data_IF_479340883412
#
_entry.id   IF_479340883412
#
_cell.length_a   1.000
_cell.length_b   1.000
_cell.length_c   1.000
_cell.angle_alpha   90.00
_cell.angle_beta   90.00
_cell.angle_gamma   90.00
#
_symmetry.space_group_name_H-M   'P 1'
#
loop_
_entity.id
_entity.type
_entity.pdbx_description
1 polymer ?
#
# COMPACT_ATOMS: atom_id res chain seq x y z
N UNK A 1 18.52 8.07 -56.37
CA UNK A 1 18.74 8.20 -55.24
C UNK A 1 17.31 9.26 -54.95
N UNK A 2 15.85 8.55 -54.98
CA UNK A 2 14.57 8.80 -54.99
C UNK A 2 14.15 9.21 -53.81
N UNK A 3 13.87 10.38 -53.19
CA UNK A 3 13.14 10.68 -51.81
C UNK A 3 11.53 10.09 -51.94
N UNK A 4 11.24 9.19 -51.18
CA UNK A 4 9.93 8.38 -51.21
C UNK A 4 9.35 10.00 -50.67
N UNK A 5 8.21 10.32 -50.69
CA UNK A 5 7.71 11.51 -50.92
C UNK A 5 6.60 10.57 -49.09
N UNK A 6 6.43 11.90 -48.53
CA UNK A 6 5.95 11.22 -46.82
C UNK A 6 4.76 11.03 -46.94
N UNK A 7 3.65 11.17 -48.00
CA UNK A 7 2.35 10.79 -47.99
C UNK A 7 2.54 9.29 -48.62
N UNK A 8 3.37 8.44 -49.20
CA UNK A 8 3.76 6.96 -49.00
C UNK A 8 3.98 6.27 -47.98
N UNK A 9 4.49 7.06 -46.58
CA UNK A 9 4.77 6.77 -45.25
C UNK A 9 3.49 5.84 -45.11
N UNK A 10 3.33 4.89 -43.86
CA UNK A 10 2.09 4.84 -43.19
C UNK A 10 2.06 5.65 -42.22
N UNK A 11 0.61 6.35 -41.85
CA UNK A 11 0.61 7.19 -41.23
C UNK A 11 0.88 6.87 -39.79
N UNK A 12 0.24 5.18 -39.48
CA UNK A 12 0.60 4.63 -38.54
C UNK A 12 2.05 4.71 -37.59
N UNK A 13 3.39 4.26 -38.86
CA UNK A 13 4.83 4.38 -38.19
C UNK A 13 5.05 5.84 -38.08
N UNK A 14 4.91 7.23 -38.96
CA UNK A 14 4.49 8.39 -38.93
C UNK A 14 4.22 8.68 -37.40
N UNK A 15 3.23 8.28 -37.08
CA UNK A 15 2.67 8.72 -35.99
C UNK A 15 3.20 8.12 -34.55
N UNK A 16 3.62 6.87 -34.77
CA UNK A 16 4.77 5.86 -33.46
C UNK A 16 5.81 6.61 -33.52
N UNK A 17 6.77 6.97 -34.47
CA UNK A 17 7.98 8.02 -34.71
C UNK A 17 7.96 9.08 -33.93
N UNK A 18 7.32 9.88 -34.24
CA UNK A 18 7.23 11.18 -33.69
C UNK A 18 6.77 11.35 -31.92
N UNK A 19 6.05 10.10 -31.42
CA UNK A 19 6.20 10.24 -30.02
C UNK A 19 7.37 10.01 -29.33
N UNK A 20 7.35 10.77 -27.88
CA UNK A 20 8.63 10.49 -27.17
C UNK A 20 8.19 9.70 -26.63
N UNK A 21 9.21 8.37 -26.04
CA UNK A 21 8.75 7.57 -24.95
C UNK A 21 8.20 7.99 -23.91
N UNK A 22 8.87 9.49 -23.32
CA UNK A 22 8.18 10.05 -22.09
C UNK A 22 6.85 10.33 -22.68
N UNK A 23 5.96 10.92 -23.35
CA UNK A 23 4.70 10.91 -23.63
C UNK A 23 3.86 9.87 -23.60
N UNK A 24 4.43 8.30 -23.79
CA UNK A 24 3.84 7.00 -24.06
C UNK A 24 3.80 6.60 -22.57
N UNK A 25 4.77 6.64 -21.80
CA UNK A 25 4.77 7.15 -20.06
C UNK A 25 3.82 7.47 -19.34
N UNK A 26 4.06 8.84 -19.82
CA UNK A 26 3.15 9.77 -18.98
C UNK A 26 1.67 9.57 -19.21
N UNK A 27 1.46 8.94 -20.68
CA UNK A 27 -0.30 7.77 -20.33
C UNK A 27 -0.47 7.50 -19.79
N UNK A 28 0.73 6.42 -19.15
CA UNK A 28 -0.16 5.38 -18.02
C UNK A 28 0.27 6.37 -16.50
N UNK A 29 -0.56 6.43 -16.05
CA UNK A 29 -1.04 6.65 -14.64
C UNK A 29 -0.14 6.04 -13.69
N UNK A 30 0.86 7.29 -13.02
CA UNK A 30 1.55 6.95 -11.96
C UNK A 30 0.98 6.69 -10.89
N UNK A 31 0.84 5.61 -10.74
CA UNK A 31 0.28 5.06 -9.32
C UNK A 31 1.06 4.13 -8.72
N UNK A 32 0.95 3.96 -7.32
CA UNK A 32 1.66 3.36 -6.54
C UNK A 32 0.93 2.17 -6.19
N UNK A 33 0.00 1.50 -6.70
CA UNK A 33 -0.83 0.03 -6.30
C UNK A 33 0.18 -0.71 -6.72
N UNK A 34 1.36 -1.26 -7.54
CA UNK A 34 1.83 -1.65 -7.84
C UNK A 34 2.66 -2.46 -6.15
N UNK A 35 3.77 -1.30 -5.65
CA UNK A 35 4.01 -1.42 -4.33
C UNK A 35 2.94 -1.29 -3.31
N UNK A 36 2.22 -0.74 -2.91
CA UNK A 36 1.22 -1.09 -2.29
C UNK A 36 0.72 -2.88 -2.16
N UNK A 37 0.24 -2.96 -3.31
CA UNK A 37 0.19 -4.98 -3.21
C UNK A 37 1.17 -5.42 -3.02
N UNK A 38 2.50 -5.43 -3.15
CA UNK A 38 4.01 -6.04 -2.96
C UNK A 38 3.75 -5.90 -1.62
N UNK A 39 3.62 -4.77 -0.74
CA UNK A 39 3.71 -4.73 0.89
C UNK A 39 3.12 -5.23 1.52
N UNK A 40 1.70 -5.46 0.71
CA UNK A 40 0.33 -5.91 1.79
C UNK A 40 0.39 -7.07 1.40
N UNK A 41 0.86 -8.23 0.34
CA UNK A 41 1.22 -9.45 -0.02
C UNK A 41 2.53 -10.03 0.58
N UNK A 42 3.22 -9.56 0.31
CA UNK A 42 4.65 -10.28 1.01
C UNK A 42 5.38 -9.47 2.27
N UNK A 43 5.26 -8.42 1.94
CA UNK A 43 6.33 -7.34 3.31
C UNK A 43 5.23 -8.10 4.38
N UNK A 44 4.11 -6.91 4.62
CA UNK A 44 3.35 -7.54 5.97
C UNK A 44 3.22 -8.99 6.58
N UNK A 45 2.59 -9.89 5.44
CA UNK A 45 2.73 -10.98 6.20
C UNK A 45 4.26 -11.71 6.74
N UNK A 46 5.19 -11.01 6.57
CA UNK A 46 6.74 -11.91 6.69
C UNK A 46 6.74 -11.15 7.66
N UNK A 47 6.53 -9.54 8.22
CA UNK A 47 6.83 -9.37 9.32
C UNK A 47 6.33 -9.47 10.42
N UNK A 48 4.66 -9.86 10.04
CA UNK A 48 4.35 -10.63 10.78
C UNK A 48 4.67 -12.33 11.91
N UNK A 49 4.73 -12.74 11.17
CA UNK A 49 5.46 -14.15 11.20
C UNK A 49 7.10 -14.03 11.65
N UNK A 50 7.77 -13.11 11.14
CA UNK A 50 9.11 -12.16 12.27
C UNK A 50 8.75 -11.97 13.41
N UNK A 51 7.83 -11.60 13.98
CA UNK A 51 6.92 -10.93 15.20
C UNK A 51 6.39 -12.25 15.71
N UNK A 52 6.00 -13.30 15.26
CA UNK A 52 5.31 -14.34 15.69
C UNK A 52 6.33 -15.00 16.16
N UNK A 53 7.33 -15.62 15.20
CA UNK A 53 8.34 -16.17 15.75
C UNK A 53 9.79 -15.16 16.82
N UNK A 54 9.44 -14.42 16.73
CA UNK A 54 9.76 -13.57 18.10
C UNK A 54 9.50 -13.81 19.25
N UNK A 55 7.87 -13.33 19.37
CA UNK A 55 6.80 -13.67 20.27
C UNK A 55 7.06 -15.35 20.76
N UNK A 56 6.86 -16.48 20.13
CA UNK A 56 7.55 -17.70 20.28
C UNK A 56 8.54 -18.11 20.70
N UNK A 57 9.91 -16.99 20.62
CA UNK A 57 11.08 -16.99 21.04
C UNK A 57 11.03 -16.79 22.20
N UNK A 58 10.61 -15.73 22.77
CA UNK A 58 10.21 -15.13 24.37
C UNK A 58 9.73 -15.53 24.57
N UNK A 59 8.14 -16.31 24.64
CA UNK A 59 7.23 -17.38 25.65
C UNK A 59 7.89 -18.50 25.72
N UNK A 60 8.26 -19.21 24.20
CA UNK A 60 8.46 -20.35 24.62
C UNK A 60 9.70 -21.04 25.61
N UNK A 61 10.67 -20.62 25.92
CA UNK A 61 11.58 -20.64 27.11
C UNK A 61 11.40 -20.40 28.31
N UNK A 62 9.94 -20.00 29.06
CA UNK A 62 10.37 -19.83 30.50
C UNK A 62 8.69 -19.89 30.89
N UNK A 63 7.90 -19.38 29.93
CA UNK A 63 6.36 -19.56 30.41
C UNK A 63 6.48 -17.89 30.95
N UNK A 64 6.98 -16.79 30.70
CA UNK A 64 6.55 -15.84 31.01
C UNK A 64 5.72 -14.68 29.42
N UNK A 65 4.34 -14.81 30.14
CA UNK A 65 3.28 -14.54 29.34
C UNK A 65 2.70 -13.16 29.57
N UNK A 66 3.34 -12.53 30.68
CA UNK A 66 3.51 -11.14 30.53
C UNK A 66 4.24 -10.32 30.02
N UNK A 67 5.30 -10.75 29.74
CA UNK A 67 6.82 -9.79 28.74
C UNK A 67 6.21 -10.24 27.24
N UNK A 68 5.46 -11.70 27.01
CA UNK A 68 4.71 -11.91 25.91
C UNK A 68 3.37 -10.76 25.31
N UNK A 69 2.26 -10.59 26.38
CA UNK A 69 1.19 -9.95 26.18
C UNK A 69 1.53 -8.70 25.72
N UNK A 70 2.62 -7.68 26.61
CA UNK A 70 3.41 -6.28 26.08
C UNK A 70 3.56 -6.23 24.87
N UNK A 71 4.50 -7.48 24.37
CA UNK A 71 4.61 -7.07 22.94
C UNK A 71 3.39 -7.26 21.95
N UNK A 72 2.75 -8.50 22.04
CA UNK A 72 1.49 -8.71 21.19
C UNK A 72 0.19 -7.26 21.20
N UNK A 73 0.07 -6.89 22.20
CA UNK A 73 -0.29 -5.11 22.40
C UNK A 73 0.06 -4.50 21.66
N UNK A 74 1.44 -4.21 21.18
CA UNK A 74 1.68 -3.56 20.23
C UNK A 74 1.68 -4.07 18.79
N UNK A 75 1.87 -5.09 18.44
CA UNK A 75 1.24 -5.70 17.73
C UNK A 75 -0.44 -5.71 16.62
N UNK A 76 -0.92 -5.36 17.51
CA UNK A 76 -2.44 -5.19 17.54
C UNK A 76 -2.60 -3.99 17.29
N UNK A 77 -1.83 -2.70 17.92
CA UNK A 77 -2.13 -1.62 17.57
C UNK A 77 -1.50 -1.14 16.04
N UNK A 78 -0.34 -1.98 15.77
CA UNK A 78 0.46 -1.72 14.66
C UNK A 78 -0.63 -2.42 13.34
N UNK A 79 -1.31 -3.41 13.64
CA UNK A 79 -2.07 -4.23 12.60
C UNK A 79 -3.54 -3.02 12.50
N UNK A 80 -3.80 -2.50 13.90
CA UNK A 80 -5.07 -1.78 13.66
C UNK A 80 -4.59 -0.53 13.15
N UNK A 81 -3.94 0.10 12.87
CA UNK A 81 -3.65 0.95 12.09
C UNK A 81 -3.30 0.77 10.61
N UNK A 82 -2.62 -0.10 10.46
CA UNK A 82 -2.31 -0.65 9.16
C UNK A 82 -3.95 -0.56 8.73
N UNK A 83 -4.33 -1.71 8.95
CA UNK A 83 -6.02 -1.98 8.52
C UNK A 83 -6.69 -0.96 8.25
N UNK A 84 -6.61 0.59 9.06
CA UNK A 84 -7.15 1.53 8.76
C UNK A 84 -6.64 2.57 7.69
N UNK A 85 -5.30 2.54 7.55
CA UNK A 85 -4.90 2.86 6.66
C UNK A 85 -5.07 1.85 5.05
N UNK A 86 -5.38 1.36 5.16
CA UNK A 86 -5.39 0.36 4.10
C UNK A 86 -6.88 0.36 3.23
N UNK A 87 -7.92 0.18 4.53
CA UNK A 87 -9.44 0.16 4.05
C UNK A 87 -9.81 1.35 4.25
N UNK A 88 -9.53 2.38 3.59
CA UNK A 88 -10.02 4.16 3.80
C UNK A 88 -11.23 4.31 4.59
N UNK A 89 -10.98 3.76 5.92
CA UNK A 89 -12.13 3.98 6.67
C UNK A 89 -12.12 5.04 7.55
N UNK A 90 -10.95 5.51 7.60
CA UNK A 90 -10.22 6.67 9.16
C UNK A 90 -11.54 7.34 8.95
N UNK A 91 -12.07 7.84 8.13
CA UNK A 91 -13.09 9.09 8.30
C UNK A 91 -14.12 8.70 8.54
N UNK A 92 -14.88 7.41 8.41
CA UNK A 92 -16.23 7.26 9.04
C UNK A 92 -15.82 7.03 10.52
N UNK A 93 -15.23 6.15 10.62
CA UNK A 93 -14.60 5.79 12.25
C UNK A 93 -14.49 6.83 12.66
N UNK A 94 -13.81 7.90 12.34
CA UNK A 94 -13.61 9.35 13.21
C UNK A 94 -14.39 10.37 13.09
N UNK A 95 -15.60 10.34 12.18
CA UNK A 95 -16.83 10.72 12.51
C UNK A 95 -17.82 10.55 13.52
N UNK A 96 -17.62 8.74 13.89
CA UNK A 96 -18.09 8.12 14.63
C UNK A 96 -18.02 8.68 16.32
N UNK A 97 -16.20 8.27 16.17
CA UNK A 97 -15.95 8.65 17.14
C UNK A 97 -16.04 10.27 17.78
N UNK A 98 -16.25 11.52 16.77
CA UNK A 98 -16.48 12.96 17.49
C UNK A 98 -17.53 12.99 17.38
N UNK A 99 -18.77 12.07 17.37
CA UNK A 99 -20.25 12.00 17.08
C UNK A 99 -20.34 11.53 18.79
N UNK A 100 -19.65 11.25 19.19
CA UNK A 100 -19.51 10.56 20.55
C UNK A 100 -19.43 11.43 21.65
N UNK A 101 -18.66 12.65 21.64
CA UNK A 101 -17.94 14.12 22.45
C UNK A 101 -19.14 14.60 21.96
N UNK A 102 -19.47 15.11 20.66
CA UNK A 102 -20.30 16.46 20.23
C UNK A 102 -21.32 15.99 20.70
N UNK A 103 -22.18 15.13 21.25
CA UNK A 103 -23.33 15.00 21.77
C UNK A 103 -23.59 15.10 23.52
N UNK A 104 -22.53 15.23 23.81
CA UNK A 104 -22.62 15.46 25.55
C UNK A 104 -22.35 16.45 25.84
N UNK A 105 -22.31 17.58 24.95
CA UNK A 105 -21.90 19.31 25.18
C UNK A 105 -23.21 20.25 25.62
N UNK A 106 -24.23 19.46 25.53
CA UNK A 106 -25.89 19.80 25.81
C UNK A 106 -26.30 19.94 26.99
#
# INVERSE_FOLDING_TARGET
MTAVPLAALDPIAVFVMTRSPVTVLAQTDLNTDGIRAWILNNLLPLLLLTVALLLLWLGGGKGDNAGVMRRVGGVFVALAIIGLAVSGTGVDIGTFIAGLFSTSGG
#
